data_IF_930647731086
#
_entry.id   IF_930647731086
#
_cell.length_a   1.000
_cell.length_b   1.000
_cell.length_c   1.000
_cell.angle_alpha   90.00
_cell.angle_beta   90.00
_cell.angle_gamma   90.00
#
_symmetry.space_group_name_H-M   'P 1'
#
loop_
_entity.id
_entity.type
_entity.pdbx_description
1 polymer ?
#
# COMPACT_ATOMS: atom_id res chain seq x y z
N UNK A 1 4.42 10.06 -16.79
CA UNK A 1 3.79 10.87 -17.76
C UNK A 1 3.47 10.11 -19.51
N UNK A 2 2.51 10.19 -20.01
CA UNK A 2 2.29 9.32 -21.40
C UNK A 2 2.71 10.52 -22.37
N UNK A 3 3.25 9.48 -23.57
CA UNK A 3 3.83 10.24 -24.74
C UNK A 3 2.39 10.68 -25.53
N UNK A 4 3.15 11.92 -26.24
CA UNK A 4 2.36 12.36 -27.00
C UNK A 4 2.29 11.79 -28.44
N UNK A 5 1.69 11.02 -29.43
CA UNK A 5 2.11 10.75 -30.65
C UNK A 5 0.45 10.97 -31.53
N UNK A 6 1.24 11.14 -33.10
CA UNK A 6 0.05 11.14 -33.70
C UNK A 6 -0.58 9.65 -33.87
N UNK A 7 -2.21 10.19 -34.03
CA UNK A 7 -3.17 8.92 -33.49
C UNK A 7 -2.96 7.98 -34.69
N UNK A 8 -2.19 7.92 -35.84
CA UNK A 8 -1.93 6.80 -36.95
C UNK A 8 -0.70 6.31 -36.41
N UNK A 9 -0.01 6.43 -35.71
CA UNK A 9 1.45 5.78 -35.45
C UNK A 9 1.21 4.18 -34.98
N UNK A 10 2.08 3.29 -36.01
CA UNK A 10 1.85 1.77 -35.62
C UNK A 10 1.98 1.59 -34.04
N UNK A 11 3.11 2.53 -33.17
CA UNK A 11 3.21 2.10 -31.97
C UNK A 11 2.41 2.56 -31.11
N UNK A 12 1.23 3.10 -31.34
CA UNK A 12 -0.19 3.31 -30.29
C UNK A 12 -1.00 2.08 -30.77
N UNK A 13 -1.43 1.15 -31.40
CA UNK A 13 -1.57 -0.51 -31.45
C UNK A 13 -0.46 -1.73 -30.78
N UNK A 14 0.41 -1.37 -30.87
CA UNK A 14 1.40 -1.91 -30.41
C UNK A 14 1.56 -2.27 -29.05
N UNK A 15 1.66 -0.59 -28.73
CA UNK A 15 1.84 -0.52 -26.93
C UNK A 15 0.39 -0.59 -26.45
N UNK A 16 -0.72 -0.31 -26.94
CA UNK A 16 -1.99 -0.81 -26.25
C UNK A 16 -2.28 -2.07 -26.10
N UNK A 17 -1.84 -3.11 -26.96
CA UNK A 17 -1.40 -4.42 -26.48
C UNK A 17 -1.19 -4.91 -25.64
N UNK A 18 -0.11 -4.50 -25.10
CA UNK A 18 1.05 -4.05 -23.85
C UNK A 18 0.07 -3.68 -22.80
N UNK A 19 -0.79 -3.14 -22.50
CA UNK A 19 -1.25 -2.61 -22.03
C UNK A 19 -1.17 -0.57 -21.40
N UNK A 20 -0.22 -0.51 -22.83
CA UNK A 20 0.58 0.95 -22.33
C UNK A 20 -0.44 2.03 -22.74
N UNK A 21 -0.72 2.88 -21.93
CA UNK A 21 -1.36 4.01 -22.10
C UNK A 21 -0.69 4.72 -23.41
N UNK A 22 -1.35 5.33 -24.70
CA UNK A 22 -0.79 5.94 -25.08
C UNK A 22 -1.91 6.98 -25.54
N UNK A 23 -1.37 8.63 -25.56
CA UNK A 23 -2.31 9.57 -25.29
C UNK A 23 -2.17 10.21 -26.90
N UNK A 24 -3.65 10.18 -27.70
CA UNK A 24 -3.93 10.61 -28.76
C UNK A 24 -3.49 11.96 -29.04
N UNK A 25 -3.06 12.65 -29.88
CA UNK A 25 -3.15 14.40 -29.86
C UNK A 25 -4.64 14.64 -29.65
N UNK A 26 -5.57 14.18 -29.86
CA UNK A 26 -7.07 14.05 -29.53
C UNK A 26 -7.19 14.55 -28.27
N UNK A 27 -7.05 13.83 -27.30
CA UNK A 27 -7.26 13.55 -26.17
C UNK A 27 -6.84 14.39 -24.64
N UNK A 28 -5.35 14.30 -26.11
CA UNK A 28 -4.25 15.77 -24.93
C UNK A 28 -4.88 16.93 -24.92
N UNK A 29 -5.76 17.53 -25.55
CA UNK A 29 -6.37 18.87 -26.16
C UNK A 29 -7.56 19.06 -25.02
N UNK A 30 -7.99 18.12 -24.33
CA UNK A 30 -9.61 17.85 -23.01
C UNK A 30 -8.72 17.49 -22.27
N UNK A 31 -6.94 17.28 -21.69
CA UNK A 31 -7.12 16.87 -20.68
C UNK A 31 -6.81 18.16 -19.76
N UNK A 32 -7.92 18.08 -18.14
CA UNK A 32 -7.58 18.79 -17.32
C UNK A 32 -6.53 18.05 -16.20
N UNK A 33 -5.16 18.36 -15.33
CA UNK A 33 -4.85 18.29 -14.54
C UNK A 33 -5.13 18.69 -13.33
N UNK A 34 -5.03 18.14 -12.41
CA UNK A 34 -5.73 18.70 -10.91
C UNK A 34 -4.53 18.27 -9.94
N UNK A 35 -4.28 18.94 -8.79
CA UNK A 35 -3.81 18.11 -7.68
C UNK A 35 -4.31 16.86 -7.35
N UNK A 36 -4.22 16.01 -6.51
CA UNK A 36 -4.44 15.15 -6.23
C UNK A 36 -4.73 14.84 -4.69
N UNK A 37 -5.91 14.54 -4.37
CA UNK A 37 -6.03 14.61 -2.66
C UNK A 37 -5.75 12.90 -2.30
N UNK A 38 -4.84 12.63 -1.30
CA UNK A 38 -4.37 11.32 -0.87
C UNK A 38 -4.36 11.98 0.43
N UNK A 39 -5.50 11.11 1.01
CA UNK A 39 -5.43 10.29 2.34
C UNK A 39 -4.36 9.16 2.99
N UNK A 40 -3.66 9.41 4.50
CA UNK A 40 -3.19 8.35 5.01
C UNK A 40 -3.63 8.41 6.15
N UNK A 41 -4.29 6.91 6.62
CA UNK A 41 -4.60 6.52 7.81
C UNK A 41 -3.30 5.75 8.49
N UNK A 42 -2.95 6.33 9.45
CA UNK A 42 -1.64 5.89 10.41
C UNK A 42 -1.86 5.49 11.30
N UNK A 43 -1.52 4.01 11.15
CA UNK A 43 -2.10 3.13 12.12
C UNK A 43 -0.68 2.78 13.22
N UNK A 44 0.78 2.77 12.29
CA UNK A 44 1.90 2.57 12.75
C UNK A 44 2.33 3.31 14.44
N UNK A 45 3.43 2.96 15.07
CA UNK A 45 3.41 3.01 16.60
C UNK A 45 4.05 4.12 16.01
N UNK A 46 5.14 4.63 14.87
CA UNK A 46 6.03 5.44 15.31
C UNK A 46 5.51 6.30 13.73
N UNK A 47 4.77 7.25 14.33
CA UNK A 47 4.06 8.02 13.29
C UNK A 47 5.44 8.69 12.21
N UNK A 48 6.07 9.60 12.66
CA UNK A 48 6.77 10.40 11.99
C UNK A 48 7.65 9.31 11.07
N UNK A 49 8.44 8.23 11.56
CA UNK A 49 9.00 7.44 10.60
C UNK A 49 8.30 6.81 9.68
N UNK A 50 7.04 6.86 9.69
CA UNK A 50 6.04 6.38 8.55
C UNK A 50 5.50 7.35 7.96
N UNK A 51 5.05 8.30 8.38
CA UNK A 51 5.11 9.94 7.46
C UNK A 51 6.05 9.67 6.25
N UNK A 52 7.50 10.00 7.04
CA UNK A 52 8.40 9.78 5.81
C UNK A 52 8.84 8.77 4.84
N UNK A 53 8.51 7.56 5.48
CA UNK A 53 8.53 6.67 4.60
C UNK A 53 7.71 6.47 3.12
N UNK A 54 6.26 6.86 3.62
CA UNK A 54 5.28 7.13 2.32
C UNK A 54 5.63 8.23 1.69
N UNK A 55 5.70 9.24 2.70
CA UNK A 55 6.01 10.83 1.44
C UNK A 55 7.43 10.58 0.50
N UNK A 56 7.98 9.85 1.17
CA UNK A 56 9.51 9.73 0.14
C UNK A 56 9.05 8.79 -0.88
N UNK A 57 8.11 8.15 -0.89
CA UNK A 57 7.64 6.88 -2.11
C UNK A 57 6.60 7.87 -3.05
N UNK A 58 5.85 8.49 -2.57
CA UNK A 58 4.56 9.39 -3.00
C UNK A 58 5.30 10.75 -3.71
N UNK A 59 6.36 11.23 -3.58
CA UNK A 59 7.04 12.21 -3.68
C UNK A 59 7.85 12.21 -5.08
N UNK A 60 7.71 11.13 -5.51
CA UNK A 60 8.43 10.36 -6.91
C UNK A 60 7.54 10.35 -7.81
N UNK A 61 6.87 11.32 -8.19
CA UNK A 61 5.78 11.83 -9.06
C UNK A 61 6.02 13.07 -9.52
N UNK A 62 5.46 13.28 -10.56
CA UNK A 62 5.28 15.09 -11.60
C UNK A 62 3.60 15.35 -11.06
N UNK A 63 2.77 14.32 -10.65
CA UNK A 63 1.70 14.72 -9.74
C UNK A 63 2.25 15.68 -8.45
N UNK A 64 0.97 17.40 -8.64
CA UNK A 64 1.11 17.56 -6.95
C UNK A 64 -0.07 16.42 -6.51
N UNK A 65 0.70 16.30 -5.15
CA UNK A 65 -0.47 16.04 -4.23
C UNK A 65 -0.13 16.38 -3.31
N UNK A 66 -1.73 16.67 -2.92
CA UNK A 66 -1.97 17.27 -1.89
C UNK A 66 -2.54 15.88 -0.20
N UNK A 67 -1.71 15.77 0.45
CA UNK A 67 -1.72 15.01 1.76
C UNK A 67 -2.38 15.54 2.80
N UNK A 68 -3.19 14.82 3.35
CA UNK A 68 -4.08 14.94 4.71
C UNK A 68 -3.71 13.37 5.12
N UNK A 69 -3.48 13.63 6.87
CA UNK A 69 -2.84 12.41 7.93
C UNK A 69 -4.34 12.17 8.68
N UNK A 70 -4.89 10.94 8.49
CA UNK A 70 -5.97 10.49 9.37
C UNK A 70 -5.83 9.76 10.52
N UNK A 71 -5.84 10.26 11.71
CA UNK A 71 -5.61 9.86 12.94
C UNK A 71 -7.29 8.59 13.14
N UNK A 72 -6.93 7.36 13.79
CA UNK A 72 -8.37 6.89 14.33
C UNK A 72 -8.92 6.94 15.45
N UNK A 73 -7.94 7.58 16.14
CA UNK A 73 -8.91 7.91 17.60
C UNK A 73 -7.83 8.83 18.58
N UNK A 74 -8.63 9.84 19.34
CA UNK A 74 -8.13 10.55 20.32
C UNK A 74 -6.98 10.28 21.16
N UNK A 75 -6.58 9.15 20.94
CA UNK A 75 -6.52 8.42 22.33
C UNK A 75 -4.60 8.66 21.98
N UNK A 76 -4.03 8.74 23.29
CA UNK A 76 -2.29 9.94 23.75
C UNK A 76 -1.76 8.32 22.83
N UNK A 77 -0.81 8.84 21.88
CA UNK A 77 0.17 7.77 21.39
C UNK A 77 1.76 7.84 22.36
N UNK A 78 2.14 6.03 22.66
CA UNK A 78 2.79 6.07 23.50
C UNK A 78 4.40 7.03 22.61
N UNK A 79 4.68 6.54 21.28
CA UNK A 79 5.57 7.16 20.55
C UNK A 79 5.99 8.32 19.57
N UNK A 80 4.13 9.17 19.68
CA UNK A 80 4.32 10.21 18.79
C UNK A 80 3.73 11.44 20.09
N UNK A 81 4.66 12.65 20.64
CA UNK A 81 4.15 13.68 21.03
C UNK A 81 2.56 14.08 20.62
N UNK A 82 1.53 14.59 21.37
CA UNK A 82 0.37 14.71 21.45
C UNK A 82 0.42 15.96 20.46
N UNK A 83 1.38 16.76 20.26
CA UNK A 83 1.24 17.86 19.28
C UNK A 83 1.68 17.80 17.84
N UNK A 84 2.37 16.87 18.11
CA UNK A 84 2.63 16.42 16.21
C UNK A 84 1.17 15.68 15.93
N UNK A 85 0.55 15.13 16.46
CA UNK A 85 -1.10 14.39 15.79
C UNK A 85 -2.04 16.07 16.35
N UNK A 86 -2.16 16.76 16.83
CA UNK A 86 -3.21 17.77 16.86
C UNK A 86 -3.08 18.88 16.10
N UNK A 87 -1.49 18.93 15.68
CA UNK A 87 -0.84 20.10 14.67
C UNK A 87 -1.42 19.75 12.98
N UNK A 88 -0.85 17.91 12.98
CA UNK A 88 -1.05 17.76 11.42
C UNK A 88 -1.98 16.70 11.14
N UNK A 89 -2.83 16.28 12.16
CA UNK A 89 -3.65 14.85 11.64
C UNK A 89 -5.65 15.81 11.75
N UNK A 90 -5.76 15.10 10.88
CA UNK A 90 -7.52 15.23 11.10
C UNK A 90 -8.47 14.12 11.66
N UNK A 91 -9.39 14.21 12.59
CA UNK A 91 -10.26 13.34 12.74
C UNK A 91 -11.52 13.41 11.14
N UNK A 92 -12.00 11.78 11.99
CA UNK A 92 -12.64 11.48 10.49
C UNK A 92 -13.89 11.91 10.76
N UNK A 93 -14.24 12.82 11.19
CA UNK A 93 -15.72 13.52 11.36
C UNK A 93 -15.38 14.83 10.56
N UNK A 94 -14.19 15.10 10.31
CA UNK A 94 -13.57 16.49 9.59
C UNK A 94 -13.60 16.12 8.06
N UNK A 95 -13.60 14.90 7.71
CA UNK A 95 -13.43 14.23 6.43
C UNK A 95 -14.74 13.63 5.70
N UNK A 96 -15.04 13.34 7.03
CA UNK A 96 -16.40 12.11 6.35
C UNK A 96 -17.39 12.84 5.11
N UNK A 97 -17.64 13.97 4.61
CA UNK A 97 -18.04 14.86 3.79
C UNK A 97 -17.36 14.92 2.22
N UNK A 98 -15.81 14.15 2.53
CA UNK A 98 -15.22 14.95 1.21
C UNK A 98 -14.92 13.56 0.75
N UNK A 99 -14.53 13.46 -0.75
CA UNK A 99 -14.01 12.98 -1.41
C UNK A 99 -12.31 12.94 -1.36
N UNK A 100 -11.93 11.81 -2.30
CA UNK A 100 -10.34 11.74 -1.92
C UNK A 100 -9.76 10.58 -3.51
N UNK A 101 -8.98 10.85 -3.79
CA UNK A 101 -8.64 9.97 -5.02
C UNK A 101 -7.61 8.99 -4.78
N UNK A 102 -6.95 8.92 -3.18
CA UNK A 102 -6.16 7.93 -2.81
C UNK A 102 -6.42 8.24 -0.82
N UNK A 103 -6.55 6.66 -0.76
CA UNK A 103 -6.16 6.22 0.26
C UNK A 103 -5.42 5.30 0.68
N UNK A 104 -4.33 5.83 1.98
CA UNK A 104 -3.36 4.52 2.22
C UNK A 104 -3.91 4.42 3.89
N UNK A 105 -3.87 2.78 4.13
CA UNK A 105 -4.46 2.45 5.35
C UNK A 105 -2.83 1.76 5.67
N UNK A 106 -2.03 2.10 6.71
CA UNK A 106 -0.52 1.18 6.74
C UNK A 106 -0.92 0.37 7.56
N UNK A 107 -0.17 -0.30 8.17
CA UNK A 107 0.45 -1.46 8.99
C UNK A 107 -0.11 -0.97 10.38
N UNK A 108 -0.35 -1.94 11.38
CA UNK A 108 -0.10 -1.60 12.81
C UNK A 108 0.35 -2.69 13.46
N UNK A 109 0.45 -3.01 15.00
CA UNK A 109 1.31 -3.75 15.84
C UNK A 109 -0.20 -4.80 16.35
N UNK A 110 -1.00 -5.31 15.14
CA UNK A 110 -2.15 -5.93 16.17
C UNK A 110 -2.02 -7.41 15.45
N UNK A 111 -0.92 -7.63 15.20
CA UNK A 111 -0.63 -9.10 14.49
C UNK A 111 -0.89 -10.08 15.11
N UNK A 112 -0.84 -10.27 16.35
CA UNK A 112 -1.55 -11.31 17.32
C UNK A 112 -2.58 -10.78 18.16
N UNK A 113 -3.42 -9.94 17.90
CA UNK A 113 -4.66 -9.66 18.35
C UNK A 113 -5.72 -9.69 17.41
N UNK A 114 -6.84 -10.61 18.66
CA UNK A 114 -7.91 -11.08 17.61
C UNK A 114 -8.79 -9.72 17.59
N UNK A 115 -9.36 -9.87 16.02
CA UNK A 115 -10.34 -8.47 15.39
C UNK A 115 -11.07 -8.07 17.06
N UNK A 116 -12.10 -8.59 17.52
CA UNK A 116 -12.79 -8.36 18.30
C UNK A 116 -12.43 -7.65 19.63
N UNK A 117 -11.11 -8.00 19.84
CA UNK A 117 -9.87 -7.08 21.03
C UNK A 117 -9.32 -5.98 20.68
N UNK A 118 -9.29 -5.64 19.06
CA UNK A 118 -9.02 -4.42 18.60
C UNK A 118 -9.79 -3.02 18.72
N UNK A 119 -9.20 -2.85 19.89
CA UNK A 119 -10.50 -1.24 20.38
C UNK A 119 -10.75 -0.43 19.39
N UNK A 120 -10.44 -0.45 18.52
CA UNK A 120 -10.34 1.05 16.90
C UNK A 120 -11.23 0.03 16.28
N UNK A 121 -11.42 -1.22 16.31
CA UNK A 121 -11.78 -1.78 15.30
C UNK A 121 -13.43 -1.01 14.25
N UNK A 122 -14.56 -0.72 15.03
CA UNK A 122 -15.24 -0.19 14.66
C UNK A 122 -15.25 1.10 13.80
N UNK A 123 -13.84 1.68 14.15
CA UNK A 123 -13.52 3.08 13.96
C UNK A 123 -12.66 2.56 12.29
N UNK A 124 -11.97 1.74 12.20
CA UNK A 124 -11.55 1.11 10.71
C UNK A 124 -12.41 0.53 9.96
N UNK A 125 -13.34 -0.12 10.15
CA UNK A 125 -14.49 -0.72 10.01
C UNK A 125 -15.48 0.96 9.42
N UNK A 126 -15.73 1.67 9.97
CA UNK A 126 -16.62 2.75 9.24
C UNK A 126 -15.72 3.22 8.79
N UNK A 127 -14.35 3.70 8.46
CA UNK A 127 -13.46 4.46 7.14
C UNK A 127 -13.38 3.68 6.08
N UNK A 128 -13.28 2.14 6.36
CA UNK A 128 -13.16 1.28 4.85
C UNK A 128 -14.49 1.00 4.35
N UNK A 129 -15.43 1.19 5.10
CA UNK A 129 -16.95 0.91 4.65
C UNK A 129 -17.40 2.72 3.69
N UNK A 130 -16.83 3.74 4.50
CA UNK A 130 -16.58 4.72 3.81
C UNK A 130 -15.97 5.01 2.57
N UNK A 131 -14.96 4.74 2.23
CA UNK A 131 -13.87 4.76 1.64
C UNK A 131 -14.54 3.72 0.37
N UNK A 132 -15.53 3.09 0.04
CA UNK A 132 -16.21 2.59 -1.09
C UNK A 132 -16.88 3.68 -1.49
N UNK A 133 -16.96 5.11 -0.97
CA UNK A 133 -18.13 6.12 -1.81
C UNK A 133 -17.30 7.30 -1.68
N UNK A 134 -16.18 7.43 -1.47
CA UNK A 134 -15.51 8.45 -0.71
C UNK A 134 -14.19 8.60 -1.85
N UNK A 135 -13.35 7.18 -1.91
CA UNK A 135 -12.44 6.98 -2.36
C UNK A 135 -11.72 6.13 -3.42
N UNK A 136 -11.48 6.90 -4.56
CA UNK A 136 -11.19 6.29 -5.94
C UNK A 136 -10.41 5.43 -5.86
N UNK A 137 -9.38 5.15 -4.98
CA UNK A 137 -8.70 3.54 -4.94
C UNK A 137 -8.10 3.72 -3.60
N UNK A 138 -7.90 2.60 -2.69
CA UNK A 138 -7.36 2.34 -1.12
C UNK A 138 -6.61 1.37 -1.69
N UNK A 139 -5.26 1.87 -1.14
CA UNK A 139 -4.15 0.90 -0.74
C UNK A 139 -4.08 0.47 0.96
N UNK A 140 -3.78 -0.76 0.76
CA UNK A 140 -4.11 -1.44 2.20
C UNK A 140 -2.68 -2.31 2.14
N UNK A 141 -2.00 -1.78 3.31
CA UNK A 141 -0.14 -2.24 3.65
C UNK A 141 -0.18 -3.11 4.91
N UNK A 142 0.41 -4.07 4.61
CA UNK A 142 0.33 -5.22 6.46
C UNK A 142 -1.06 -5.78 6.66
N UNK A 143 -0.86 -5.38 7.62
CA UNK A 143 -2.06 -5.57 9.37
C UNK A 143 -3.38 -4.95 8.32
N UNK A 144 -3.10 -4.09 7.69
CA UNK A 144 -4.04 -3.86 7.17
C UNK A 144 -5.13 -4.49 5.98
N UNK A 145 -4.25 -5.01 5.76
CA UNK A 145 -4.96 -6.05 4.37
C UNK A 145 -5.79 -6.97 5.00
N UNK A 146 -5.00 -7.35 5.97
CA UNK A 146 -5.94 -8.44 6.91
C UNK A 146 -7.29 -7.74 7.66
N UNK A 147 -7.30 -6.50 7.56
CA UNK A 147 -8.10 -6.20 8.08
C UNK A 147 -9.43 -5.60 7.13
N UNK A 148 -8.96 -5.29 6.11
CA UNK A 148 -9.68 -4.91 4.97
C UNK A 148 -10.06 -6.71 4.17
N UNK A 149 -9.25 -7.77 4.42
CA UNK A 149 -10.39 -8.74 3.84
C UNK A 149 -11.03 -9.49 5.00
N UNK A 150 -11.20 -8.78 5.96
CA UNK A 150 -12.02 -9.23 7.00
C UNK A 150 -13.17 -8.83 6.66
N UNK A 151 -13.49 -7.46 6.61
CA UNK A 151 -14.36 -6.13 6.75
C UNK A 151 -15.19 -6.40 5.31
N UNK A 152 -14.57 -6.72 3.83
CA UNK A 152 -15.20 -6.89 2.73
C UNK A 152 -15.24 -8.12 2.10
N UNK A 153 -14.26 -9.21 2.58
CA UNK A 153 -15.04 -10.21 1.86
C UNK A 153 -15.14 -11.60 3.38
N UNK A 154 -15.24 -11.23 4.65
CA UNK A 154 -15.38 -12.42 5.49
C UNK A 154 -14.29 -13.11 6.18
N UNK A 155 -13.41 -12.65 5.20
CA UNK A 155 -11.81 -13.90 5.78
C UNK A 155 -11.84 -13.48 7.14
N UNK A 156 -11.83 -14.86 8.16
CA UNK A 156 -11.06 -15.08 9.27
C UNK A 156 -9.69 -14.69 9.14
N UNK A 157 -9.07 -14.10 10.80
CA UNK A 157 -7.77 -14.12 11.35
C UNK A 157 -6.94 -14.80 11.06
N UNK A 158 -5.90 -15.13 10.03
CA UNK A 158 -4.99 -16.30 9.93
C UNK A 158 -3.38 -15.99 9.92
N UNK A 159 -3.10 -16.51 11.31
CA UNK A 159 -2.06 -15.65 11.96
C UNK A 159 -0.85 -17.68 11.61
N UNK A 160 0.45 -16.88 11.25
CA UNK A 160 1.55 -17.94 11.14
C UNK A 160 2.18 -18.17 12.47
N UNK A 161 2.50 -19.56 12.36
CA UNK A 161 3.24 -20.13 14.05
C UNK A 161 4.31 -19.32 14.10
N UNK A 162 5.26 -18.79 13.30
CA UNK A 162 6.39 -18.23 13.01
C UNK A 162 6.44 -16.44 12.41
N UNK A 163 6.94 -15.69 12.97
CA UNK A 163 6.66 -14.31 12.57
C UNK A 163 8.17 -14.31 11.14
N UNK A 164 6.96 -14.18 9.35
CA UNK A 164 8.04 -13.53 8.98
C UNK A 164 8.78 -12.44 8.49
N UNK A 165 10.02 -12.62 8.94
CA UNK A 165 11.02 -11.43 8.98
C UNK A 165 11.97 -11.33 8.45
N UNK A 166 12.40 -10.53 7.40
CA UNK A 166 13.43 -10.36 6.31
C UNK A 166 12.79 -9.61 4.80
N UNK A 167 13.73 -10.46 3.75
CA UNK A 167 13.64 -9.57 2.03
C UNK A 167 13.71 -10.84 1.50
N UNK A 168 12.23 -11.06 1.27
CA UNK A 168 12.09 -12.89 0.42
C UNK A 168 12.13 -12.29 -0.58
N UNK A 169 12.27 -13.54 -1.47
CA UNK A 169 11.68 -13.08 -3.39
C UNK A 169 10.57 -13.15 -3.59
N UNK A 170 10.02 -13.05 -4.59
CA UNK A 170 8.61 -12.40 -5.24
C UNK A 170 8.53 -12.77 -7.25
N UNK A 171 7.62 -13.32 -7.05
CA UNK A 171 7.21 -13.32 -8.50
C UNK A 171 6.14 -12.77 -9.03
N UNK A 172 6.01 -12.26 -10.18
CA UNK A 172 4.98 -11.33 -10.81
C UNK A 172 4.20 -12.51 -11.78
N UNK A 173 2.55 -12.25 -11.76
CA UNK A 173 1.64 -13.26 -12.49
C UNK A 173 1.24 -13.07 -13.46
N UNK A 174 1.08 -11.67 -14.07
CA UNK A 174 0.89 -10.66 -14.89
C UNK A 174 2.14 -10.03 -15.51
N UNK A 175 2.49 -9.88 -17.07
CA UNK A 175 3.49 -9.40 -17.08
C UNK A 175 2.94 -7.91 -17.68
N UNK A 176 1.73 -7.61 -18.05
CA UNK A 176 1.23 -6.62 -18.91
C UNK A 176 -0.04 -5.65 -17.58
N UNK A 177 0.06 -6.06 -16.08
CA UNK A 177 -0.49 -5.39 -15.36
C UNK A 177 -0.05 -4.27 -14.67
N UNK A 178 -0.79 -3.35 -14.57
CA UNK A 178 -0.71 -1.82 -14.60
C UNK A 178 0.15 -1.71 -13.32
N UNK A 179 -0.49 -2.28 -11.88
CA UNK A 179 0.50 -2.24 -10.63
C UNK A 179 1.77 -2.42 -10.59
N UNK A 180 2.25 -3.42 -11.46
CA UNK A 180 3.37 -4.20 -11.37
C UNK A 180 4.20 -3.65 -12.89
N UNK A 181 3.38 -2.68 -13.63
CA UNK A 181 4.52 -1.66 -14.47
C UNK A 181 5.75 -2.02 -14.41
N UNK A 182 6.89 -2.51 -14.96
CA UNK A 182 8.37 -2.50 -14.94
C UNK A 182 8.85 -3.07 -13.95
N UNK A 183 8.52 -3.61 -13.29
CA UNK A 183 9.04 -4.53 -12.45
C UNK A 183 9.68 -5.90 -13.06
N UNK A 184 10.55 -6.33 -12.76
CA UNK A 184 11.49 -7.07 -12.75
C UNK A 184 10.24 -8.68 -12.57
N UNK A 185 10.51 -9.87 -13.58
CA UNK A 185 9.71 -10.53 -13.32
C UNK A 185 9.74 -11.73 -11.90
N UNK A 186 10.85 -11.84 -11.45
CA UNK A 186 11.27 -11.62 -9.68
C UNK A 186 12.56 -10.80 -9.00
N UNK A 187 11.55 -10.65 -8.15
CA UNK A 187 12.02 -9.14 -7.29
C UNK A 187 12.22 -9.46 -6.03
N UNK A 188 13.10 -8.49 -5.03
CA UNK A 188 12.38 -8.51 -3.22
C UNK A 188 12.30 -7.41 -2.80
N UNK A 189 11.51 -7.83 -1.33
CA UNK A 189 10.62 -7.24 -0.94
C UNK A 189 10.25 -7.58 0.37
N UNK A 190 10.61 -6.49 1.57
CA UNK A 190 10.64 -6.96 3.08
C UNK A 190 9.02 -7.23 3.32
N UNK A 191 9.56 -7.87 4.44
CA UNK A 191 7.73 -8.50 5.10
C UNK A 191 8.59 -9.01 6.96
N UNK A 192 7.61 -8.21 7.81
CA UNK A 192 7.56 -8.41 9.13
C UNK A 192 6.35 -8.58 9.38
N UNK A 193 6.04 -9.68 9.73
CA UNK A 193 4.22 -10.26 10.17
C UNK A 193 4.26 -11.48 10.61
N UNK A 194 3.06 -11.60 11.52
CA UNK A 194 2.63 -12.41 11.70
C UNK A 194 1.43 -12.67 11.54
N UNK A 195 0.51 -12.15 10.33
CA UNK A 195 -0.68 -12.01 9.83
C UNK A 195 0.20 -13.33 8.57
N UNK A 196 -1.05 -14.43 8.31
CA UNK A 196 -0.69 -15.16 6.88
C UNK A 196 -1.64 -14.45 6.11
N UNK A 197 -1.08 -14.86 4.62
CA UNK A 197 -1.71 -14.70 3.52
C UNK A 197 -1.52 -15.32 2.19
N UNK A 198 -2.47 -16.56 2.93
CA UNK A 198 -1.93 -17.88 1.35
C UNK A 198 -3.01 -17.38 0.15
N UNK A 199 -2.22 -17.56 -0.87
CA UNK A 199 -2.38 -16.87 -2.04
C UNK A 199 -4.14 -17.84 -2.91
N UNK A 200 -4.07 -19.27 -2.32
CA UNK A 200 -5.45 -20.04 -2.95
C UNK A 200 -6.63 -20.08 -1.74
N UNK A 201 -6.63 -18.90 -0.59
CA UNK A 201 -7.44 -18.51 0.14
C UNK A 201 -7.76 -17.48 -0.47
N UNK A 202 -6.86 -16.23 -1.23
CA UNK A 202 -7.45 -15.45 -1.35
C UNK A 202 -8.15 -15.35 -2.52
N UNK A 203 -7.31 -16.52 -3.83
CA UNK A 203 -8.61 -16.83 -5.06
C UNK A 203 -9.51 -17.51 -4.39
N UNK A 204 -9.56 -18.54 -3.57
CA UNK A 204 -10.90 -19.29 -3.26
C UNK A 204 -11.98 -17.90 -3.16
N UNK A 205 -11.86 -17.25 -1.95
CA UNK A 205 -12.62 -16.15 -1.30
C UNK A 205 -13.01 -14.92 -1.72
N UNK A 206 -12.20 -14.55 -2.52
CA UNK A 206 -12.29 -13.39 -3.05
C UNK A 206 -12.69 -13.12 -4.92
N UNK A 207 -13.05 -11.93 -5.42
CA UNK A 207 -12.48 -11.95 -6.51
C UNK A 207 -11.69 -10.64 -7.48
N UNK A 208 -10.94 -11.09 -5.99
CA UNK A 208 -9.10 -9.89 -6.70
C UNK A 208 -8.35 -10.91 -7.49
N UNK A 209 -7.48 -10.08 -8.35
CA UNK A 209 -6.51 -10.30 -8.93
C UNK A 209 -5.84 -10.13 -8.36
N UNK A 210 -4.74 -11.47 -8.19
CA UNK A 210 -3.28 -11.52 -7.60
C UNK A 210 -2.33 -11.36 -8.39
N UNK A 211 -1.44 -10.30 -8.49
CA UNK A 211 -0.51 -10.06 -9.48
C UNK A 211 0.72 -10.52 -9.22
N UNK A 212 1.07 -10.44 -7.60
CA UNK A 212 2.78 -11.45 -7.36
C UNK A 212 2.53 -12.11 -6.29
N UNK A 213 3.44 -13.15 -6.16
CA UNK A 213 3.25 -14.03 -4.87
C UNK A 213 4.92 -14.29 -4.75
N UNK A 214 4.86 -14.98 -3.39
CA UNK A 214 5.85 -15.37 -2.94
C UNK A 214 6.14 -17.06 -2.36
N UNK A 215 6.81 -17.86 -3.04
CA UNK A 215 6.58 -19.66 -2.31
C UNK A 215 6.72 -19.18 -0.71
N UNK A 216 7.50 -18.66 -0.10
CA UNK A 216 8.01 -18.64 1.45
C UNK A 216 6.83 -17.03 2.28
N UNK A 217 6.37 -15.94 1.22
CA UNK A 217 5.65 -15.29 2.09
C UNK A 217 4.07 -15.37 1.39
N UNK A 218 3.37 -16.14 0.71
CA UNK A 218 2.10 -16.35 -0.24
C UNK A 218 1.98 -14.87 -1.30
N UNK A 219 0.59 -14.75 -0.83
CA UNK A 219 0.03 -13.56 -1.69
C UNK A 219 1.17 -11.94 -1.15
N UNK A 220 1.71 -11.27 -2.14
CA UNK A 220 1.96 -10.24 -1.83
C UNK A 220 1.57 -8.64 -2.31
N UNK A 221 0.90 -9.01 -3.62
CA UNK A 221 0.41 -7.84 -4.46
C UNK A 221 -0.99 -8.25 -4.80
N UNK A 222 -2.22 -8.30 -4.91
CA UNK A 222 -3.23 -8.19 -5.09
C UNK A 222 -4.18 -7.08 -5.39
N UNK A 223 -5.12 -6.73 -6.42
CA UNK A 223 -5.63 -5.51 -6.31
C UNK A 223 -7.37 -6.16 -7.13
N UNK A 224 -8.52 -5.45 -6.80
CA UNK A 224 -9.64 -5.39 -7.65
C UNK A 224 -9.85 -4.72 -9.17
N UNK A 225 -10.37 -5.71 -9.87
CA UNK A 225 -10.08 -5.48 -11.31
C UNK A 225 -10.80 -4.17 -11.72
N UNK A 226 -11.52 -3.34 -10.80
CA UNK A 226 -11.62 -1.64 -11.01
C UNK A 226 -11.16 -0.51 -10.86
N UNK A 227 -9.75 -1.47 -9.77
CA UNK A 227 -8.42 -0.51 -9.36
C UNK A 227 -9.01 -0.10 -8.23
N UNK A 228 -10.33 0.01 -7.33
CA UNK A 228 -10.49 0.83 -6.22
C UNK A 228 -9.61 -0.16 -5.00
N UNK A 229 -9.14 -1.24 -4.88
CA UNK A 229 -8.63 -1.69 -3.71
C UNK A 229 -7.42 -2.24 -4.53
N UNK A 230 -6.53 -1.81 -3.77
CA UNK A 230 -5.12 -2.83 -3.85
C UNK A 230 -4.93 -2.99 -2.40
N UNK A 231 -3.93 -4.04 -2.41
CA UNK A 231 -3.30 -4.37 -1.25
C UNK A 231 -2.07 -4.85 -1.35
N UNK A 232 -1.48 -4.71 -0.81
CA UNK A 232 0.29 -5.18 -0.33
C UNK A 232 0.52 -5.62 1.12
N UNK A 233 1.33 -6.84 1.19
CA UNK A 233 1.13 -7.61 2.31
C UNK A 233 2.27 -7.29 2.63
N UNK A 234 3.46 -6.70 2.38
CA UNK A 234 4.72 -6.60 3.05
C UNK A 234 4.62 -4.96 3.14
N UNK A 235 6.62 -4.64 3.35
CA UNK A 235 6.65 -3.20 3.35
C UNK A 235 7.91 -2.51 2.32
N UNK A 236 7.07 -2.33 1.10
CA UNK A 236 8.33 -2.18 0.63
C UNK A 236 8.59 -0.44 0.91
N UNK A 237 7.80 0.39 1.53
CA UNK A 237 7.74 1.31 2.21
C UNK A 237 9.32 1.51 3.27
N UNK A 238 9.79 0.40 3.27
CA UNK A 238 10.38 0.23 4.86
C UNK A 238 12.22 1.00 4.25
N UNK A 239 12.82 2.10 5.46
CA UNK A 239 14.16 2.19 5.51
C UNK A 239 15.08 1.14 5.31
N UNK A 240 16.24 1.00 4.99
CA UNK A 240 17.25 0.42 5.13
C UNK A 240 17.55 0.05 6.81
N UNK A 241 17.53 0.83 7.47
CA UNK A 241 17.66 0.15 9.02
C UNK A 241 15.87 0.13 9.54
N UNK A 242 15.42 -0.33 9.01
CA UNK A 242 13.79 -0.44 9.64
C UNK A 242 13.34 -1.93 10.09
N UNK A 243 14.19 -2.39 9.46
CA UNK A 243 14.21 -4.42 10.01
C UNK A 243 15.55 -4.19 11.32
N UNK A 244 16.79 -3.60 11.59
CA UNK A 244 17.46 -3.56 12.50
C UNK A 244 17.14 -2.99 13.23
N UNK A 245 16.25 -2.00 13.31
CA UNK A 245 15.91 -1.54 14.36
C UNK A 245 14.93 -2.01 15.04
N UNK A 246 13.90 -3.45 14.32
CA UNK A 246 13.11 -4.30 15.18
C UNK A 246 14.02 -5.10 15.95
N UNK A 247 15.02 -5.81 14.84
CA UNK A 247 15.60 -6.63 15.79
C UNK A 247 16.45 -6.70 16.90
N UNK A 248 17.04 -5.42 16.77
CA UNK A 248 18.09 -5.04 18.06
C UNK A 248 17.32 -4.37 19.17
N UNK A 249 16.10 -4.03 19.16
CA UNK A 249 15.25 -3.64 19.90
C UNK A 249 14.51 -4.62 20.47
N UNK A 250 14.21 -5.64 19.62
CA UNK A 250 13.94 -7.33 20.64
C UNK A 250 14.96 -8.05 21.23
N UNK A 251 15.79 -7.56 21.02
CA UNK A 251 17.13 -8.40 21.60
C UNK A 251 17.41 -7.94 22.80
N UNK A 252 17.21 -5.96 22.68
CA UNK A 252 17.54 -5.68 24.06
C UNK A 252 16.57 -5.84 24.49
N UNK A 253 15.34 -6.07 24.50
CA UNK A 253 14.37 -5.96 25.49
C UNK A 253 14.34 -8.22 25.63
N UNK A 254 15.49 -8.55 25.89
CA UNK A 254 15.50 -9.73 25.87
C UNK A 254 14.96 -10.84 25.48
N UNK A 255 14.82 -10.50 24.26
CA UNK A 255 14.17 -11.66 23.30
C UNK A 255 15.14 -12.31 22.52
N UNK A 256 15.09 -13.36 22.43
CA UNK A 256 15.55 -14.16 21.51
C UNK A 256 15.25 -14.00 19.66
N UNK A 257 14.85 -12.62 18.99
CA UNK A 257 14.98 -12.76 17.48
C UNK A 257 15.58 -13.48 17.04
N UNK A 258 15.08 -14.13 15.87
CA UNK A 258 15.63 -14.90 14.86
C UNK A 258 15.92 -13.42 13.74
N UNK A 259 17.57 -13.76 13.10
CA UNK A 259 18.04 -12.61 12.73
C UNK A 259 17.15 -12.43 11.05
N UNK A 260 16.52 -11.05 10.67
CA UNK A 260 16.10 -10.92 9.46
C UNK A 260 16.46 -12.21 8.40
N UNK A 261 15.44 -12.35 7.54
CA UNK A 261 16.34 -13.46 6.55
C UNK A 261 16.93 -12.60 5.45
N UNK A 262 17.60 -12.94 4.83
CA UNK A 262 18.74 -12.15 3.50
C UNK A 262 18.31 -10.50 3.45
N UNK A 263 18.87 -9.93 4.75
CA UNK A 263 18.92 -8.96 5.12
C UNK A 263 20.13 -8.50 5.48
N UNK A 264 20.59 -8.92 6.55
CA UNK A 264 22.55 -8.85 6.77
C UNK A 264 22.89 -9.12 5.64
N UNK A 265 24.43 -8.95 5.27
CA UNK A 265 25.37 -9.47 4.93
C UNK A 265 25.82 -10.34 5.82
N UNK A 266 25.80 -11.38 5.13
CA UNK A 266 25.97 -13.21 5.80
C UNK A 266 25.97 -13.15 6.80
N UNK A 267 24.48 -13.08 7.27
CA UNK A 267 23.76 -13.09 8.45
C UNK A 267 24.40 -12.44 9.37
N UNK A 268 25.07 -11.56 9.23
CA UNK A 268 25.39 -11.26 10.60
C UNK A 268 25.38 -9.16 10.59
N UNK A 269 24.21 -9.01 11.94
CA UNK A 269 23.78 -8.14 12.77
C UNK A 269 24.45 -6.77 12.56
N UNK A 270 26.46 -7.86 12.93
CA UNK A 270 27.28 -6.43 12.97
C UNK A 270 27.35 -5.26 11.30
N UNK A 271 27.21 -6.16 10.33
CA UNK A 271 27.36 -5.43 8.49
C UNK A 271 26.15 -4.71 8.81
N UNK A 272 26.01 -3.45 7.57
CA UNK A 272 25.25 -2.60 7.64
C UNK A 272 24.38 -3.28 6.71
N UNK A 273 22.92 -3.43 6.21
CA UNK A 273 22.30 -4.31 5.52
C UNK A 273 22.52 -3.61 4.66
N UNK A 274 21.88 -3.45 3.13
CA UNK A 274 21.38 -2.65 2.26
C UNK A 274 19.74 -2.99 1.40
N UNK A 275 19.35 -1.75 1.22
CA UNK A 275 17.77 -2.00 0.75
C UNK A 275 18.02 -2.70 -1.09
N UNK A 276 17.99 -3.85 -0.98
CA UNK A 276 17.71 -4.04 -2.35
C UNK A 276 16.16 -4.62 -2.88
N UNK A 277 15.34 -4.06 -1.90
CA UNK A 277 13.65 -3.75 -2.34
C UNK A 277 13.22 -2.36 -3.06
N UNK A 278 14.58 -1.51 -2.68
CA UNK A 278 14.22 0.49 -3.33
C UNK A 278 13.80 0.61 -4.39
N UNK A 279 14.12 -0.19 -4.99
CA UNK A 279 13.19 -0.09 -6.84
C UNK A 279 11.64 -0.21 -6.99
N UNK A 280 11.60 -1.83 -6.61
CA UNK A 280 10.31 -2.16 -6.61
C UNK A 280 9.27 -1.38 -5.77
N UNK A 281 9.54 -1.19 -4.24
CA UNK A 281 9.01 0.11 -3.71
C UNK A 281 8.66 1.10 -4.52
N UNK A 282 9.61 2.31 -4.85
CA UNK A 282 9.20 3.09 -5.65
C UNK A 282 8.42 2.67 -7.20
N UNK A 283 8.72 1.78 -7.56
CA UNK A 283 7.45 1.53 -8.87
C UNK A 283 6.19 1.41 -8.54
N UNK A 284 5.91 0.34 -7.54
CA UNK A 284 4.44 -0.17 -6.45
C UNK A 284 4.10 1.51 -6.34
N UNK A 285 4.67 2.63 -5.71
CA UNK A 285 3.91 3.65 -5.50
C UNK A 285 4.01 4.99 -6.56
N UNK A 286 4.64 4.49 -7.70
CA UNK A 286 4.64 5.52 -8.85
C UNK A 286 3.21 4.40 -9.71
N UNK A 287 3.25 3.45 -9.82
CA UNK A 287 2.48 2.90 -10.60
C UNK A 287 0.75 2.80 -10.06
N UNK A 288 0.58 2.91 -8.77
CA UNK A 288 -0.56 2.59 -8.10
C UNK A 288 -1.25 4.59 -8.31
N UNK A 289 -0.01 5.57 -7.92
CA UNK A 289 -0.50 6.82 -7.85
C UNK A 289 -0.86 7.27 -9.60
N UNK A 290 -0.27 6.89 -10.53
CA UNK A 290 -0.31 7.02 -12.28
C UNK A 290 -1.48 5.91 -12.59
N UNK A 291 -1.80 5.13 -12.16
CA UNK A 291 -2.82 4.24 -12.76
C UNK A 291 -4.09 3.00 -11.97
N UNK A 292 -4.03 3.69 -10.56
CA UNK A 292 -4.95 3.22 -9.60
C UNK A 292 -5.51 5.11 -9.22
N UNK A 293 -4.73 5.88 -8.91
CA UNK A 293 -5.37 7.13 -8.27
C UNK A 293 -5.67 8.09 -9.60
N UNK A 294 -4.82 8.27 -10.26
CA UNK A 294 -4.57 9.57 -11.49
C UNK A 294 -5.34 9.32 -12.57
N UNK A 295 -5.39 8.15 -13.14
CA UNK A 295 -6.00 8.11 -14.51
C UNK A 295 -7.94 7.26 -14.59
N UNK A 296 -7.88 6.88 -13.50
CA UNK A 296 -9.56 6.52 -13.00
C UNK A 296 -10.07 7.86 -12.19
N UNK A 297 -9.55 8.74 -11.72
CA UNK A 297 -10.30 9.71 -11.00
C UNK A 297 -10.82 10.87 -11.56
N UNK A 298 -12.28 10.83 -11.78
CA UNK A 298 -12.97 12.09 -12.15
C UNK A 298 -12.19 13.41 -12.19
N UNK A 299 -12.03 14.04 -12.81
CA UNK A 299 -12.07 15.62 -13.19
C UNK A 299 -12.70 16.62 -11.85
N UNK A 300 -13.93 16.33 -11.55
CA UNK A 300 -14.37 17.01 -10.62
C UNK A 300 -14.88 15.67 -9.50
N UNK A 301 -14.60 15.60 -8.20
CA UNK A 301 -14.60 14.85 -7.44
C UNK A 301 -15.84 14.76 -6.98
N UNK A 302 -16.76 15.95 -7.07
CA UNK A 302 -17.95 15.99 -6.54
C UNK A 302 -19.00 15.16 -7.52
N UNK A 303 -18.77 14.57 -8.70
CA UNK A 303 -18.82 13.80 -9.53
C UNK A 303 -18.80 12.07 -9.67
N UNK A 304 -18.19 12.18 -8.57
CA UNK A 304 -17.32 10.47 -8.15
C UNK A 304 -19.16 9.64 -8.39
N UNK A 305 -19.10 8.70 -9.10
CA UNK A 305 -20.02 8.01 -9.26
C UNK A 305 -19.46 6.08 -8.24
N UNK A 306 -19.03 6.18 -6.96
CA UNK A 306 -18.47 5.06 -6.45
C UNK A 306 -19.92 4.19 -6.65
N UNK A 307 -19.48 2.58 -7.63
CA UNK A 307 -20.06 1.84 -7.37
C UNK A 307 -19.16 0.80 -7.13
N UNK A 308 -19.66 0.21 -5.98
CA UNK A 308 -18.89 -1.54 -5.37
C UNK A 308 -19.92 -2.48 -6.10
N UNK A 309 -20.90 -2.05 -6.53
CA UNK A 309 -22.22 -3.08 -7.39
C UNK A 309 -21.48 -2.88 -8.94
#
# INVERSE_FOLDING_TARGET
>A
MPIRVPDELPAVNFLRNENVFVMTSSRAKTQEIRPLKVLVLNLMPKKIETENQFLRLLSNSPLQIDIQLLRIDSRESKNTPAEHLNNFYCDFDDIQNENFDGLIVTGAPLGLVDFCDVVYWPQIARVIEWAKEHVTSTLFVCWAVQAALNILYGIPKMTRKEKLSGVYLHQTLQPHALLTRGFDETFLAPHSRYADFPADVIRQHTDLEILVESEQAGAYLFASKDKRLAFVTGHPEYDVSTLAGEFFRDCDAGLDPAVPVNYFPDDNPELAPKASWRSHGHLLFVNWLNYYVYQITPYDLRRMNPTLD
#
